data_IF_628624313182
#
_entry.id   IF_628624313182
#
_cell.length_a   1.000
_cell.length_b   1.000
_cell.length_c   1.000
_cell.angle_alpha   90.00
_cell.angle_beta   90.00
_cell.angle_gamma   90.00
#
_symmetry.space_group_name_H-M   'P 1'
#
loop_
_entity.id
_entity.type
_entity.pdbx_description
1 polymer ?
#
# COMPACT_ATOMS: atom_id res chain seq x y z
N UNK A 1 19.16 -7.86 6.03
CA UNK A 1 18.68 -7.70 5.96
C UNK A 1 18.63 -6.00 5.20
N UNK A 2 17.88 -5.55 4.42
CA UNK A 2 17.59 -4.38 4.33
C UNK A 2 16.19 -4.52 4.38
N UNK A 3 15.94 -3.26 4.78
CA UNK A 3 14.79 -3.02 4.92
C UNK A 3 14.21 -2.06 3.61
N UNK A 4 13.27 -1.66 3.31
CA UNK A 4 13.01 -1.58 1.96
C UNK A 4 13.39 -0.28 2.22
N UNK A 5 13.61 0.47 1.38
CA UNK A 5 13.23 1.83 1.19
C UNK A 5 12.23 2.55 0.60
N UNK A 6 11.26 2.65 1.68
CA UNK A 6 10.19 3.11 1.82
C UNK A 6 10.94 5.01 1.12
N UNK A 7 11.42 5.44 1.72
CA UNK A 7 11.91 6.57 1.94
C UNK A 7 13.04 7.20 0.88
N UNK A 8 13.36 6.02 0.01
CA UNK A 8 14.31 6.38 -0.87
C UNK A 8 13.81 6.32 -2.59
N UNK A 9 12.30 6.31 -2.68
CA UNK A 9 11.48 6.16 -3.51
C UNK A 9 11.35 6.35 -5.01
N UNK A 10 11.20 7.27 -5.05
CA UNK A 10 10.78 8.07 -6.27
C UNK A 10 12.17 9.60 -6.73
N UNK A 11 12.29 8.92 -7.18
CA UNK A 11 13.38 9.97 -7.63
C UNK A 11 12.93 11.50 -7.80
N UNK A 12 13.65 12.83 -7.87
CA UNK A 12 12.71 13.49 -8.15
C UNK A 12 13.08 13.71 -9.54
N UNK A 13 11.90 13.89 -10.33
CA UNK A 13 12.60 14.03 -11.63
C UNK A 13 11.36 13.50 -12.52
N UNK A 14 10.41 12.80 -11.33
CA UNK A 14 9.05 12.30 -11.77
C UNK A 14 9.16 10.86 -11.96
N UNK A 15 10.02 10.37 -12.25
CA UNK A 15 10.65 8.82 -12.84
C UNK A 15 9.59 7.98 -11.39
N UNK A 16 9.00 7.57 -11.76
CA UNK A 16 7.98 6.49 -11.09
C UNK A 16 8.54 4.71 -10.86
N UNK A 17 8.14 4.54 -10.32
CA UNK A 17 8.28 3.22 -9.59
C UNK A 17 7.57 2.52 -10.67
N UNK A 18 8.16 1.60 -11.08
CA UNK A 18 7.40 0.72 -12.13
C UNK A 18 7.81 -0.95 -12.02
N UNK A 19 7.16 -2.10 -12.00
CA UNK A 19 7.54 -3.33 -11.90
C UNK A 19 7.35 -3.73 -13.50
N UNK A 20 8.22 -4.87 -13.78
CA UNK A 20 7.95 -4.98 -14.64
C UNK A 20 7.80 -6.96 -14.96
N UNK A 21 6.66 -7.52 -16.04
CA UNK A 21 6.67 -8.62 -15.99
C UNK A 21 7.12 -9.09 -17.41
N UNK A 22 8.40 -9.58 -18.61
CA UNK A 22 8.85 -10.44 -19.36
C UNK A 22 8.12 -10.77 -20.05
N UNK A 23 7.55 -11.14 -21.12
CA UNK A 23 6.66 -12.14 -21.56
C UNK A 23 7.26 -12.48 -22.97
N UNK A 24 6.95 -13.57 -23.44
CA UNK A 24 7.65 -13.56 -24.61
C UNK A 24 7.51 -12.69 -26.05
N UNK A 25 6.15 -12.25 -26.45
CA UNK A 25 5.85 -11.29 -26.65
C UNK A 25 6.08 -9.39 -26.75
N UNK A 26 6.81 -9.42 -25.39
CA UNK A 26 7.21 -8.26 -24.80
C UNK A 26 7.12 -8.19 -23.42
N UNK A 27 6.23 -6.81 -22.84
CA UNK A 27 6.91 -6.87 -21.83
C UNK A 27 5.55 -6.12 -20.92
N UNK A 28 5.21 -6.60 -19.70
CA UNK A 28 4.17 -5.12 -18.74
C UNK A 28 4.80 -4.82 -17.68
N UNK A 29 4.30 -3.13 -17.89
CA UNK A 29 4.81 -2.43 -17.14
C UNK A 29 4.05 -2.19 -16.03
N UNK A 30 4.18 -2.53 -14.52
CA UNK A 30 2.66 -2.00 -13.60
C UNK A 30 3.59 -1.06 -13.09
N UNK A 31 2.88 0.35 -13.07
CA UNK A 31 3.39 1.61 -12.24
C UNK A 31 2.98 1.59 -10.56
N UNK A 32 3.68 1.33 -10.09
CA UNK A 32 3.56 1.83 -8.28
C UNK A 32 1.92 2.43 -8.21
N UNK A 33 1.45 3.45 -8.82
CA UNK A 33 -0.04 3.74 -8.48
C UNK A 33 -1.12 2.85 -8.27
N UNK A 34 -0.51 2.21 -9.61
CA UNK A 34 -1.65 1.19 -9.61
C UNK A 34 -1.72 -0.09 -8.28
N UNK A 35 -0.52 -0.62 -8.27
CA UNK A 35 -0.64 -1.15 -7.30
C UNK A 35 -1.15 -0.54 -6.06
N UNK A 36 -0.53 0.78 -5.88
CA UNK A 36 -1.50 1.39 -4.16
C UNK A 36 -2.91 1.67 -4.74
N UNK A 37 -3.49 1.49 -5.38
CA UNK A 37 -4.87 1.96 -5.94
C UNK A 37 -5.54 0.66 -5.56
N UNK A 38 -4.97 -0.83 -5.93
CA UNK A 38 -5.38 -2.22 -5.56
C UNK A 38 -5.28 -2.61 -4.40
N UNK A 39 -4.01 -2.13 -3.52
CA UNK A 39 -3.84 -2.68 -2.55
C UNK A 39 -4.72 -2.05 -1.61
N UNK A 40 -4.85 -0.33 -1.83
CA UNK A 40 -5.78 0.02 -0.99
C UNK A 40 -7.63 -0.27 -0.52
N UNK A 41 -7.69 -0.70 -2.18
CA UNK A 41 -9.12 -0.97 -2.59
C UNK A 41 -9.44 -2.75 -1.78
N UNK A 42 -8.36 -3.46 -1.74
CA UNK A 42 -8.88 -4.62 -0.97
C UNK A 42 -8.17 -4.39 0.64
N UNK A 43 -7.78 -2.91 0.82
CA UNK A 43 -7.51 -3.32 2.64
C UNK A 43 -8.80 -2.58 3.06
N UNK A 44 -9.66 -2.00 2.20
CA UNK A 44 -10.87 -1.06 2.66
C UNK A 44 -11.69 -2.12 2.63
N UNK A 45 -11.74 -3.17 2.11
CA UNK A 45 -12.17 -4.47 1.98
C UNK A 45 -12.25 -5.22 3.51
N UNK A 46 -10.98 -5.42 4.20
CA UNK A 46 -11.17 -6.08 5.30
C UNK A 46 -12.03 -5.76 6.59
N UNK A 47 -11.87 -6.65 6.71
CA UNK A 47 -12.73 -6.32 8.06
C UNK A 47 -12.18 -5.26 9.47
N UNK A 48 -12.88 -4.22 10.05
CA UNK A 48 -11.84 -3.85 11.37
C UNK A 48 -11.23 -2.58 10.54
N UNK A 49 -10.91 -2.58 9.48
CA UNK A 49 -10.35 -1.24 8.83
C UNK A 49 -11.32 -0.21 8.18
N UNK A 50 -11.22 0.74 8.98
CA UNK A 50 -12.31 1.90 8.74
C UNK A 50 -11.45 2.67 7.53
N UNK A 51 -10.65 3.22 7.76
CA UNK A 51 -9.94 4.10 6.51
C UNK A 51 -8.58 3.86 6.50
N UNK A 52 -7.81 4.56 5.99
CA UNK A 52 -6.27 4.95 5.42
C UNK A 52 -5.94 6.30 5.98
N UNK A 53 -4.95 6.40 6.59
CA UNK A 53 -4.22 7.44 7.16
C UNK A 53 -3.52 8.01 6.35
N UNK A 54 -3.83 9.51 6.28
CA UNK A 54 -3.17 10.72 5.36
C UNK A 54 -1.74 11.10 5.58
N UNK A 55 -0.97 10.24 4.97
CA UNK A 55 0.46 10.60 5.27
C UNK A 55 1.34 11.93 5.01
N UNK A 56 0.51 12.71 4.77
CA UNK A 56 1.09 13.78 4.51
C UNK A 56 0.59 15.19 5.45
N UNK A 57 -0.26 15.01 6.35
CA UNK A 57 -0.71 15.28 7.44
C UNK A 57 -0.14 16.35 8.08
N UNK A 58 1.15 15.60 8.20
CA UNK A 58 2.07 16.35 9.39
C UNK A 58 2.26 17.39 9.11
N UNK A 59 2.47 17.84 7.39
CA UNK A 59 2.86 18.71 6.68
C UNK A 59 2.26 20.19 6.54
N UNK A 60 0.81 19.46 6.79
CA UNK A 60 -0.06 20.73 6.80
C UNK A 60 -0.36 20.82 5.61
N UNK A 61 0.59 20.80 4.28
CA UNK A 61 0.75 20.86 3.43
C UNK A 61 -0.06 20.30 2.22
N UNK A 62 0.00 19.13 2.75
CA UNK A 62 -0.51 17.98 2.07
C UNK A 62 -1.90 17.92 1.44
N UNK A 63 -2.85 18.64 2.49
CA UNK A 63 -3.88 18.55 2.21
C UNK A 63 -4.09 18.49 0.79
N UNK A 64 -3.77 19.31 0.21
CA UNK A 64 -4.00 19.60 -1.65
C UNK A 64 -4.32 18.33 -1.91
N UNK A 65 -3.53 17.10 -1.73
CA UNK A 65 -3.63 16.39 -2.22
C UNK A 65 -4.49 15.07 -2.13
N UNK A 66 -5.88 15.63 -2.73
CA UNK A 66 -6.88 14.94 -2.06
C UNK A 66 -7.23 13.76 -3.51
N UNK A 67 -6.99 14.10 -4.26
CA UNK A 67 -7.67 12.95 -5.11
C UNK A 67 -7.62 11.55 -4.60
N UNK A 68 -6.97 10.51 -4.79
CA UNK A 68 -7.34 9.54 -4.44
C UNK A 68 -7.16 8.84 -2.74
N UNK A 69 -8.08 9.47 -1.83
CA UNK A 69 -7.44 8.86 -0.35
C UNK A 69 -6.94 7.86 -0.87
N UNK A 70 -7.60 6.80 -1.06
CA UNK A 70 -7.18 5.45 -0.79
C UNK A 70 -5.62 5.68 -0.60
N UNK A 71 -4.70 6.08 -2.13
CA UNK A 71 -3.71 5.67 -1.97
C UNK A 71 -2.73 6.68 -1.57
N UNK A 72 -3.59 7.56 -0.39
CA UNK A 72 -2.64 8.38 0.47
C UNK A 72 -2.01 7.55 1.70
N UNK A 73 -2.52 6.36 2.00
CA UNK A 73 -2.27 5.60 3.04
C UNK A 73 -1.19 4.80 3.03
N UNK A 74 -0.97 4.52 1.49
CA UNK A 74 -0.02 2.98 1.20
C UNK A 74 1.21 3.92 0.69
N UNK A 75 2.01 3.35 0.83
CA UNK A 75 3.47 3.75 0.22
C UNK A 75 3.70 2.27 -0.64
N UNK A 76 4.26 2.51 -1.66
CA UNK A 76 4.83 1.45 -2.68
C UNK A 76 6.23 1.35 -2.60
N UNK A 77 6.99 0.52 -2.57
CA UNK A 77 8.43 0.34 -3.11
C UNK A 77 8.51 -1.06 -3.74
N UNK A 78 9.24 -1.03 -4.64
CA UNK A 78 9.52 -2.16 -6.52
C UNK A 78 10.89 -2.14 -6.22
N UNK A 79 11.61 -3.04 -5.61
CA UNK A 79 12.81 -3.64 -5.60
C UNK A 79 13.01 -5.15 -6.06
N UNK A 80 13.93 -5.39 -7.40
CA UNK A 80 14.15 -6.26 -8.01
C UNK A 80 12.57 -7.12 -8.34
N UNK A 81 12.08 -6.41 -8.76
CA UNK A 81 10.59 -6.93 -9.26
C UNK A 81 10.07 -7.12 -8.01
N UNK A 82 10.02 -7.38 -6.96
CA UNK A 82 8.99 -7.41 -5.89
C UNK A 82 8.48 -6.37 -5.20
N UNK A 83 7.15 -6.41 -4.62
CA UNK A 83 6.71 -5.31 -3.88
C UNK A 83 6.84 -5.25 -2.77
N UNK A 84 6.86 -4.39 -2.23
CA UNK A 84 6.93 -3.61 -0.61
C UNK A 84 6.23 -3.30 -0.59
N UNK A 85 4.91 -3.13 0.34
CA UNK A 85 3.53 -2.04 0.75
C UNK A 85 3.84 -1.62 2.74
N UNK A 86 3.40 -0.61 2.90
CA UNK A 86 3.32 -0.13 3.64
C UNK A 86 1.84 0.60 4.06
N UNK A 87 1.19 -0.08 5.07
CA UNK A 87 0.08 0.14 4.91
C UNK A 87 0.12 1.33 6.40
N UNK A 88 -1.05 2.50 6.06
CA UNK A 88 -1.20 3.36 7.07
C UNK A 88 -2.57 3.33 7.76
N UNK A 89 -3.07 3.17 8.38
CA UNK A 89 -4.26 3.09 8.78
C UNK A 89 -5.17 3.08 9.63
N UNK A 90 -6.37 3.18 9.91
CA UNK A 90 -7.13 3.78 11.01
C UNK A 90 -7.84 2.41 10.94
N UNK A 91 -7.91 1.98 12.19
CA UNK A 91 -9.43 1.04 13.07
C UNK A 91 -10.30 0.77 13.21
N UNK A 92 -11.32 0.03 13.89
CA UNK A 92 -12.67 0.44 14.38
C UNK A 92 -12.00 0.05 15.84
N UNK A 93 -12.76 1.11 16.61
CA UNK A 93 -12.25 0.53 18.44
C UNK A 93 -13.01 -0.73 18.96
N UNK A 94 -11.87 -1.27 19.40
CA UNK A 94 -12.55 -2.70 19.82
C UNK A 94 -11.69 -4.07 19.06
N UNK A 95 -11.33 -3.64 17.88
CA UNK A 95 -10.67 -4.84 16.88
C UNK A 95 -9.50 -5.34 17.86
N UNK A 96 -9.06 -6.36 17.43
CA UNK A 96 -8.19 -7.23 18.02
C UNK A 96 -6.97 -6.80 16.61
N UNK A 97 -6.17 -6.01 16.64
CA UNK A 97 -5.17 -5.37 15.57
C UNK A 97 -4.28 -6.41 15.40
N UNK A 98 -3.76 -7.64 15.72
CA UNK A 98 -3.21 -8.62 15.08
C UNK A 98 -4.12 -9.11 14.03
N UNK A 99 -4.94 -9.76 14.50
CA UNK A 99 -5.97 -10.54 13.83
C UNK A 99 -6.11 -9.73 12.39
N UNK A 100 -6.57 -8.27 12.23
CA UNK A 100 -7.09 -7.68 11.49
C UNK A 100 -5.84 -7.47 10.66
N UNK A 101 -4.53 -7.60 11.81
CA UNK A 101 -3.36 -6.89 10.46
C UNK A 101 -3.06 -8.74 9.57
N UNK A 102 -3.33 -9.20 10.47
CA UNK A 102 -2.49 -10.34 9.76
C UNK A 102 -3.89 -10.95 8.56
N UNK A 103 -4.93 -10.64 8.63
CA UNK A 103 -5.92 -10.93 7.77
C UNK A 103 -5.82 -9.85 6.38
N UNK A 104 -5.52 -8.96 7.00
CA UNK A 104 -5.42 -7.79 5.77
C UNK A 104 -3.93 -8.25 5.22
N UNK A 105 -2.57 -8.35 5.79
CA UNK A 105 -1.69 -8.95 5.11
C UNK A 105 -1.87 -10.23 4.22
N UNK A 106 -2.76 -11.48 4.67
CA UNK A 106 -3.05 -12.59 3.64
C UNK A 106 -4.24 -12.26 2.04
N UNK A 107 -4.99 -11.61 2.81
CA UNK A 107 -5.77 -10.38 1.90
C UNK A 107 -5.15 -9.81 0.91
N UNK A 108 -4.19 -8.70 1.13
CA UNK A 108 -3.46 -7.88 0.01
C UNK A 108 -2.85 -8.97 -0.60
N UNK A 109 -1.67 -9.79 0.05
CA UNK A 109 -0.68 -10.70 -0.60
C UNK A 109 -1.68 -11.93 -1.56
N UNK A 110 -2.75 -12.13 -1.46
CA UNK A 110 -3.04 -13.04 -2.21
C UNK A 110 -3.39 -11.89 -3.46
N UNK A 111 -4.67 -11.49 -3.44
CA UNK A 111 -5.36 -10.49 -4.16
C UNK A 111 -4.19 -9.39 -5.25
N UNK A 112 -2.89 -8.88 -4.91
CA UNK A 112 -2.06 -8.43 -5.11
C UNK A 112 -1.24 -9.17 -6.04
N UNK A 113 -0.95 -10.65 -5.47
CA UNK A 113 -0.15 -10.89 -6.38
C UNK A 113 -0.59 -11.58 -7.41
N UNK A 114 -2.12 -12.12 -7.14
CA UNK A 114 -2.64 -12.43 -8.38
C UNK A 114 -3.06 -11.41 -9.51
N UNK A 115 -3.12 -10.62 -9.24
CA UNK A 115 -3.57 -9.09 -10.17
C UNK A 115 -2.53 -8.94 -11.11
N UNK A 116 -1.25 -8.33 -10.15
CA UNK A 116 -0.17 -8.28 -10.64
C UNK A 116 0.93 -9.29 -11.51
N UNK A 117 0.94 -10.36 -10.82
CA UNK A 117 1.83 -11.22 -11.20
C UNK A 117 2.88 -11.10 -10.79
N UNK A 118 3.21 -10.55 -9.76
CA UNK A 118 4.25 -10.16 -9.16
C UNK A 118 4.80 -10.59 -7.97
N UNK A 119 5.72 -10.42 -7.32
CA UNK A 119 5.43 -11.10 -5.39
C UNK A 119 5.58 -10.01 -5.06
N UNK A 120 5.32 -10.28 -3.64
CA UNK A 120 4.98 -9.06 -2.64
C UNK A 120 6.46 -9.83 -1.57
N UNK A 121 7.21 -8.88 -1.63
CA UNK A 121 7.59 -9.31 -0.53
C UNK A 121 8.11 -8.88 0.78
N UNK A 122 7.49 -7.82 1.21
CA UNK A 122 6.81 -7.52 2.34
C UNK A 122 5.66 -6.53 2.64
N UNK A 123 5.26 -6.58 3.61
CA UNK A 123 4.16 -5.74 4.08
C UNK A 123 4.17 -5.53 5.54
N UNK A 124 4.24 -4.27 5.74
CA UNK A 124 4.39 -3.23 6.97
C UNK A 124 2.95 -3.02 6.99
N UNK A 125 2.60 -2.56 8.24
CA UNK A 125 1.15 -2.36 9.07
C UNK A 125 1.70 -1.04 10.02
N UNK A 126 0.99 0.05 9.87
CA UNK A 126 1.29 1.20 10.52
C UNK A 126 -0.59 1.26 11.17
N UNK A 127 -0.66 1.16 12.56
CA UNK A 127 -2.44 1.42 12.92
C UNK A 127 -1.92 2.98 13.25
N UNK A 128 -2.62 3.90 12.52
CA UNK A 128 -2.41 5.40 13.39
C UNK A 128 -3.55 5.56 13.59
N UNK A 129 -4.54 5.26 13.88
CA UNK A 129 -5.76 6.05 14.48
C UNK A 129 -7.15 4.79 15.06
N UNK A 130 -7.42 5.06 15.94
CA UNK A 130 -8.33 4.41 16.09
C UNK A 130 -10.03 4.90 16.02
N UNK A 131 -11.15 4.51 15.67
CA UNK A 131 -12.25 5.14 15.73
C UNK A 131 -13.36 4.33 15.98
N UNK A 132 -14.05 5.40 16.62
CA UNK A 132 -15.26 4.40 17.53
C UNK A 132 -16.18 4.57 16.58
N UNK A 133 -16.76 3.26 15.85
CA UNK A 133 -17.87 2.65 15.22
C UNK A 133 -19.54 2.86 15.83
N UNK A 134 -20.36 4.07 15.72
CA UNK A 134 -21.73 3.34 16.44
C UNK A 134 -22.66 2.63 15.34
#
# INVERSE_FOLDING_TARGET
>A
VETPVFHRRIEPGGIHMQGQISTELGSITIDADVIATYAGSVAIGCSGIVGMASLDMRDGLMKLVKKDSIKRGIEVAIENNEIYLAFHMIVAYGVNIPVVSENLIDSVKYQVEAFTGMKIGKIDIFVEGVRVID
#
